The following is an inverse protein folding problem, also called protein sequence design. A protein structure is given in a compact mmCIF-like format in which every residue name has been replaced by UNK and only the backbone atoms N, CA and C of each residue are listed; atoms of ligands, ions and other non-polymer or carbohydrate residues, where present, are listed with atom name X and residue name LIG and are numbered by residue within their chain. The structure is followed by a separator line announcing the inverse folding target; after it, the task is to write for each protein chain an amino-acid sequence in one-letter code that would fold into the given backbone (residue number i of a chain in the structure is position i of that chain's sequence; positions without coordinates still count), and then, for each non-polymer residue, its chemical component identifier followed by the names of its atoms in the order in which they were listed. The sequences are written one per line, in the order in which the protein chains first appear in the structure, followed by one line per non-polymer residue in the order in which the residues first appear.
data_IF_093732295979
#
_entry.id   IF_093732295979
#
_cell.length_a   1.000
_cell.length_b   1.000
_cell.length_c   1.000
_cell.angle_alpha   90.00
_cell.angle_beta   90.00
_cell.angle_gamma   90.00
#
_symmetry.space_group_name_H-M   'P 1'
#
loop_
_entity.id
_entity.type
_entity.pdbx_description
1 polymer ?
#
# COMPACT_ATOMS: atom_id res chain seq x y z
N UNK A 1 27.31 -47.95 -48.13
CA UNK A 1 26.48 -48.55 -46.95
C UNK A 1 27.65 -47.52 -45.83
N UNK A 2 27.54 -46.57 -45.58
CA UNK A 2 27.98 -45.94 -44.40
C UNK A 2 27.02 -44.44 -43.96
N UNK A 3 26.18 -45.05 -43.01
CA UNK A 3 24.71 -43.55 -42.65
C UNK A 3 25.89 -43.14 -41.39
N UNK A 4 26.04 -41.95 -41.64
CA UNK A 4 26.48 -40.84 -40.67
C UNK A 4 24.98 -40.19 -40.10
N UNK A 5 24.78 -40.97 -39.13
CA UNK A 5 23.16 -40.54 -38.09
C UNK A 5 24.24 -39.09 -37.59
N UNK A 6 24.05 -37.82 -37.76
CA UNK A 6 24.46 -36.46 -36.67
C UNK A 6 22.88 -36.05 -35.99
N UNK A 7 23.07 -36.81 -34.60
CA UNK A 7 22.25 -36.86 -33.47
C UNK A 7 22.34 -35.17 -33.53
N UNK A 8 21.43 -34.10 -33.51
CA UNK A 8 21.13 -33.07 -33.23
C UNK A 8 20.80 -32.83 -31.80
N UNK A 9 21.90 -32.95 -30.73
CA UNK A 9 21.36 -32.38 -29.16
C UNK A 9 21.44 -31.06 -28.37
N UNK A 10 21.02 -30.07 -29.43
CA UNK A 10 21.24 -28.77 -28.75
C UNK A 10 20.03 -27.84 -29.01
N UNK A 11 19.05 -28.21 -27.85
CA UNK A 11 17.94 -27.11 -27.63
C UNK A 11 17.21 -27.13 -26.10
N UNK A 12 17.57 -28.13 -25.30
CA UNK A 12 17.34 -28.38 -23.40
C UNK A 12 17.66 -26.74 -22.81
N UNK A 13 19.06 -26.70 -23.14
CA UNK A 13 19.81 -25.95 -22.05
C UNK A 13 19.00 -24.36 -22.28
N UNK A 14 18.67 -23.72 -23.11
CA UNK A 14 17.98 -22.35 -23.25
C UNK A 14 17.31 -22.05 -22.86
N UNK A 15 15.98 -22.96 -23.00
CA UNK A 15 15.05 -22.73 -22.48
C UNK A 15 14.67 -22.91 -20.99
N UNK A 16 15.41 -23.53 -20.24
CA UNK A 16 15.15 -24.20 -19.03
C UNK A 16 16.25 -22.59 -18.34
N UNK A 17 16.67 -22.47 -18.95
CA UNK A 17 17.89 -20.59 -18.17
C UNK A 17 16.83 -19.72 -18.25
N UNK A 18 16.30 -19.48 -19.77
CA UNK A 18 14.75 -18.44 -19.78
C UNK A 18 13.85 -18.31 -18.95
N UNK A 19 13.13 -19.85 -18.80
CA UNK A 19 11.87 -19.65 -17.32
C UNK A 19 12.65 -19.29 -16.32
N UNK A 20 13.72 -19.55 -15.71
CA UNK A 20 14.70 -19.87 -14.58
C UNK A 20 14.53 -18.04 -14.32
N UNK A 21 15.10 -17.16 -15.43
CA UNK A 21 15.44 -15.67 -15.03
C UNK A 21 13.71 -14.72 -15.28
N UNK A 22 12.73 -15.46 -16.38
CA UNK A 22 11.61 -14.98 -15.85
C UNK A 22 10.53 -15.33 -14.46
N UNK A 23 11.04 -16.62 -13.99
CA UNK A 23 10.57 -16.53 -12.70
C UNK A 23 10.97 -15.67 -11.92
N UNK A 24 12.70 -15.64 -11.75
CA UNK A 24 13.30 -14.61 -11.03
C UNK A 24 12.87 -12.96 -11.04
N UNK A 25 12.60 -12.45 -12.28
CA UNK A 25 11.98 -11.39 -12.67
C UNK A 25 10.56 -11.22 -11.96
N UNK A 26 10.04 -12.21 -11.89
CA UNK A 26 8.63 -11.80 -11.06
C UNK A 26 8.14 -11.99 -9.94
N UNK A 27 9.44 -13.09 -9.33
CA UNK A 27 9.60 -12.68 -7.81
C UNK A 27 9.95 -11.11 -7.41
N UNK A 28 11.13 -10.97 -8.29
CA UNK A 28 11.66 -9.38 -7.84
C UNK A 28 10.50 -8.49 -7.40
N UNK A 29 9.40 -8.78 -8.42
CA UNK A 29 8.12 -7.21 -8.65
C UNK A 29 7.22 -8.14 -7.34
N UNK A 30 6.82 -9.27 -7.13
CA UNK A 30 6.12 -9.56 -6.13
C UNK A 30 6.98 -8.53 -4.75
N UNK A 31 8.22 -9.11 -4.48
CA UNK A 31 9.09 -8.64 -3.53
C UNK A 31 9.20 -7.30 -2.92
N UNK A 32 9.03 -5.85 -4.21
CA UNK A 32 8.58 -4.48 -4.51
C UNK A 32 7.68 -4.71 -4.23
N UNK A 33 6.71 -5.22 -4.82
CA UNK A 33 5.32 -4.82 -4.89
C UNK A 33 4.96 -5.21 -2.95
N UNK A 34 5.34 -5.95 -2.72
CA UNK A 34 4.79 -6.59 -1.26
C UNK A 34 5.73 -5.30 -0.48
N UNK A 35 6.77 -4.81 -0.36
CA UNK A 35 7.73 -3.98 0.03
C UNK A 35 6.76 -2.69 -0.16
N UNK A 36 6.68 -2.03 -0.98
CA UNK A 36 5.51 -0.84 -1.41
C UNK A 36 4.77 -1.32 -0.68
N UNK A 37 3.66 -1.86 -0.60
CA UNK A 37 2.44 -2.31 -0.05
C UNK A 37 2.64 -1.97 1.69
N UNK A 38 4.12 -2.64 1.85
CA UNK A 38 4.50 -2.10 3.95
C UNK A 38 4.33 -1.10 4.06
N UNK A 39 5.31 -0.11 3.01
CA UNK A 39 5.17 1.19 3.03
C UNK A 39 4.46 1.87 3.77
N UNK A 40 3.12 1.75 2.15
CA UNK A 40 2.06 2.22 2.28
C UNK A 40 1.27 2.28 3.86
N UNK A 41 1.27 1.33 4.13
CA UNK A 41 0.64 0.72 5.58
C UNK A 41 1.01 2.02 6.83
N UNK A 42 2.71 1.40 6.91
CA UNK A 42 3.47 2.53 7.77
C UNK A 42 2.40 3.81 7.60
N UNK A 43 2.60 4.34 6.24
CA UNK A 43 2.42 5.85 6.40
C UNK A 43 1.20 5.99 6.26
N UNK A 44 -0.06 5.09 6.47
CA UNK A 44 -1.13 5.16 6.79
C UNK A 44 -1.27 5.48 8.41
N UNK A 45 -0.68 4.32 8.95
CA UNK A 45 -0.39 4.41 10.55
C UNK A 45 0.08 5.99 10.81
N UNK A 46 1.54 6.34 10.39
CA UNK A 46 1.91 7.84 10.57
C UNK A 46 0.46 9.00 10.10
N UNK A 47 -0.23 8.58 9.26
CA UNK A 47 -0.97 9.46 8.86
C UNK A 47 -2.74 9.38 10.11
N UNK A 48 -3.04 8.01 10.89
CA UNK A 48 -3.69 8.09 11.44
C UNK A 48 -4.00 9.04 12.53
N UNK A 49 -2.83 9.48 12.93
CA UNK A 49 -1.60 9.25 13.90
C UNK A 49 -1.62 11.10 14.21
N UNK A 50 -1.33 11.37 13.17
CA UNK A 50 -1.00 13.09 12.50
C UNK A 50 -2.73 13.61 12.78
N UNK A 51 -3.45 12.77 11.88
CA UNK A 51 -4.95 13.29 11.49
C UNK A 51 -5.80 13.17 13.18
N UNK A 52 -5.26 12.21 13.78
CA UNK A 52 -6.06 12.74 15.10
C UNK A 52 -5.75 13.30 16.57
N UNK A 53 -3.98 13.83 16.10
CA UNK A 53 -3.62 14.69 17.08
C UNK A 53 -4.14 16.26 16.28
N UNK A 54 -4.67 16.01 14.81
CA UNK A 54 -5.17 17.46 14.63
C UNK A 54 -6.53 17.96 15.20
N UNK A 55 -7.04 16.52 15.27
CA UNK A 55 -8.59 17.14 15.80
C UNK A 55 -8.45 16.73 16.86
N UNK A 56 -7.44 16.49 18.20
CA UNK A 56 -7.74 16.65 19.62
C UNK A 56 -6.91 17.98 19.71
N UNK A 57 -5.91 18.55 18.94
CA UNK A 57 -6.00 19.81 18.98
C UNK A 57 -6.86 20.80 18.60
N UNK A 58 -7.38 20.51 17.99
CA UNK A 58 -8.77 21.34 17.61
C UNK A 58 -10.05 21.45 18.37
N UNK A 59 -10.44 20.55 18.83
CA UNK A 59 -11.44 19.97 19.92
C UNK A 59 -10.82 20.78 21.77
N UNK A 60 -9.32 20.88 21.86
CA UNK A 60 -9.07 21.58 22.79
C UNK A 60 -9.16 22.74 22.42
N UNK A 61 -8.51 23.27 21.58
CA UNK A 61 -8.61 24.74 21.16
C UNK A 61 -10.05 25.68 21.39
N UNK A 62 -10.89 24.81 20.95
CA UNK A 62 -12.12 25.61 20.77
C UNK A 62 -12.90 24.91 22.41
N UNK A 63 -12.37 24.52 22.94
CA UNK A 63 -12.85 24.01 24.78
C UNK A 63 -12.35 25.27 25.53
N UNK A 64 -10.69 25.67 25.19
CA UNK A 64 -10.56 26.67 25.64
C UNK A 64 -10.80 27.96 25.56
N UNK A 65 -12.11 27.90 24.53
CA UNK A 65 -11.84 29.71 23.96
C UNK A 65 -13.90 29.71 24.44
N UNK A 66 -14.00 28.39 25.12
CA UNK A 66 -15.69 28.23 25.73
C UNK A 66 -15.97 29.51 26.05
N UNK A 67 -15.11 30.33 27.38
CA UNK A 67 -15.34 30.88 28.34
C UNK A 67 -15.17 32.74 27.81
N UNK A 68 -15.49 33.06 26.18
CA UNK A 68 -15.43 34.16 25.95
C UNK A 68 -16.84 34.51 25.31
N UNK A 69 -17.52 35.46 25.31
CA UNK A 69 -18.74 36.04 24.82
C UNK A 69 -19.05 35.88 23.27
N UNK A 70 -20.10 36.03 22.85
CA UNK A 70 -21.14 36.47 21.52
C UNK A 70 -19.98 36.21 20.42
N UNK A 71 -20.68 36.98 19.65
CA UNK A 71 -19.77 37.00 18.09
C UNK A 71 -18.39 37.08 17.94
N UNK A 72 -17.52 36.95 18.61
CA UNK A 72 -16.16 37.17 18.81
C UNK A 72 -16.40 35.48 19.12
N UNK A 73 -17.06 34.74 19.90
CA UNK A 73 -16.46 33.08 19.86
C UNK A 73 -16.51 32.78 18.43
N UNK A 74 -17.70 33.42 17.37
CA UNK A 74 -18.02 32.40 16.40
C UNK A 74 -17.10 32.50 15.05
N UNK A 75 -16.41 33.64 15.42
CA UNK A 75 -15.25 34.26 14.18
C UNK A 75 -14.13 33.47 14.98
N UNK A 76 -13.46 33.49 15.82
CA UNK A 76 -12.69 32.76 16.75
C UNK A 76 -12.87 31.12 16.15
N UNK A 77 -14.13 30.89 16.19
CA UNK A 77 -14.09 29.98 16.22
C UNK A 77 -13.87 28.71 14.85
N UNK A 78 -14.36 29.84 13.53
CA UNK A 78 -14.39 29.86 12.21
C UNK A 78 -12.66 29.87 11.69
N UNK A 79 -11.85 30.98 12.42
CA UNK A 79 -10.77 30.94 12.07
C UNK A 79 -9.72 29.99 12.48
N UNK A 80 -10.24 28.96 13.49
CA UNK A 80 -9.78 27.76 14.08
C UNK A 80 -9.95 26.45 12.94
N UNK A 81 -11.30 26.31 12.91
CA UNK A 81 -11.77 24.91 11.83
C UNK A 81 -10.96 25.64 10.76
N UNK A 82 -10.97 26.21 10.14
CA UNK A 82 -9.92 26.45 8.92
C UNK A 82 -9.06 26.04 8.94
N UNK A 83 -7.93 26.62 9.97
CA UNK A 83 -6.45 26.39 10.26
C UNK A 83 -6.10 24.88 10.49
N UNK A 84 -7.15 24.31 11.03
CA UNK A 84 -6.74 22.65 11.15
C UNK A 84 -7.96 21.73 10.36
N UNK A 85 -8.91 22.51 9.08
CA UNK A 85 -8.99 21.86 7.87
C UNK A 85 -7.56 21.61 7.05
N UNK A 86 -7.31 23.13 7.13
CA UNK A 86 -5.96 22.90 5.93
C UNK A 86 -5.07 21.54 6.71
N UNK A 87 -4.80 21.70 7.93
CA UNK A 87 -3.94 20.59 8.34
C UNK A 87 -4.07 19.41 7.92
N UNK A 88 -5.45 19.22 8.41
CA UNK A 88 -5.93 18.12 8.45
C UNK A 88 -5.52 17.42 6.91
N UNK A 89 -6.20 18.11 6.30
CA UNK A 89 -5.85 17.78 4.46
C UNK A 89 -4.76 17.87 3.97
N UNK A 90 -4.05 18.66 4.38
CA UNK A 90 -2.40 18.53 3.85
C UNK A 90 -1.36 17.47 4.22
N UNK A 91 -2.19 16.85 5.31
CA UNK A 91 -1.64 15.46 5.65
C UNK A 91 -2.27 14.26 5.01
N UNK A 92 -3.37 14.43 4.25
CA UNK A 92 -4.03 13.80 2.89
C UNK A 92 -3.17 13.54 1.90
N UNK A 93 -2.80 14.93 1.54
CA UNK A 93 -1.67 14.91 0.22
C UNK A 93 -0.42 14.15 0.51
N UNK A 94 0.11 13.72 1.42
CA UNK A 94 1.15 13.15 1.95
C UNK A 94 0.88 11.62 1.72
N UNK A 95 -0.11 11.25 2.55
CA UNK A 95 -1.38 10.39 2.17
C UNK A 95 -1.72 9.70 0.53
N UNK A 96 -2.33 10.65 -0.19
CA UNK A 96 -2.25 10.45 -1.45
C UNK A 96 -1.19 9.98 -2.25
N UNK A 97 -0.24 10.39 -2.03
CA UNK A 97 1.41 10.43 -2.71
C UNK A 97 1.77 8.88 -2.69
N UNK A 98 1.45 8.40 -0.94
CA UNK A 98 1.83 6.83 -1.00
C UNK A 98 0.78 5.51 -1.61
N UNK A 99 -0.47 6.29 -1.71
CA UNK A 99 -1.54 5.39 -2.50
C UNK A 99 -1.14 5.45 -4.13
N UNK A 100 -0.78 6.49 -4.60
CA UNK A 100 -0.42 6.46 -5.97
C UNK A 100 0.75 5.47 -6.21
N UNK A 101 2.13 5.90 -5.12
CA UNK A 101 2.81 4.87 -5.49
C UNK A 101 2.72 3.01 -5.34
N UNK A 102 1.88 3.04 -4.72
CA UNK A 102 1.09 1.47 -4.47
C UNK A 102 0.44 1.19 -5.83
N UNK A 103 -0.33 2.41 -6.25
CA UNK A 103 -1.03 1.93 -7.55
C UNK A 103 0.05 1.42 -8.67
N UNK A 104 1.26 2.32 -8.44
CA UNK A 104 2.19 2.22 -10.12
C UNK A 104 2.67 0.71 -10.01
N UNK A 105 3.00 0.44 -8.79
CA UNK A 105 4.01 -0.58 -8.53
C UNK A 105 2.48 -1.78 -8.75
N UNK A 106 1.37 -1.95 -8.30
CA UNK A 106 0.28 -2.68 -8.51
C UNK A 106 0.52 -2.94 -10.21
N UNK A 107 0.45 -1.92 -11.44
CA UNK A 107 0.46 -2.27 -12.50
C UNK A 107 1.19 -2.63 -13.33
N UNK A 108 2.77 -2.37 -12.45
CA UNK A 108 4.12 -3.04 -12.98
C UNK A 108 3.90 -4.27 -12.43
N UNK A 109 3.08 -4.85 -11.73
CA UNK A 109 3.44 -5.91 -11.09
C UNK A 109 2.33 -7.33 -12.30
N UNK A 110 1.26 -6.27 -11.76
CA UNK A 110 0.35 -7.02 -13.41
C UNK A 110 0.62 -7.30 -14.19
N UNK A 111 1.57 -5.77 -15.32
CA UNK A 111 2.04 -6.34 -16.68
C UNK A 111 3.23 -7.23 -16.91
N UNK A 112 3.52 -7.76 -15.74
CA UNK A 112 4.42 -8.22 -15.19
C UNK A 112 3.90 -10.17 -15.44
N UNK A 113 3.30 -10.14 -14.99
CA UNK A 113 2.35 -11.34 -14.26
C UNK A 113 1.77 -11.71 -15.63
N UNK A 114 1.54 -11.01 -16.29
CA UNK A 114 0.26 -11.24 -17.88
C UNK A 114 1.58 -11.37 -18.53
N UNK A 115 2.60 -11.06 -19.23
CA UNK A 115 3.64 -11.12 -19.75
C UNK A 115 3.75 -12.20 -19.82
N UNK A 116 3.84 -13.09 -18.87
CA UNK A 116 4.65 -14.43 -18.18
C UNK A 116 3.22 -15.37 -18.15
N UNK A 117 2.04 -15.29 -18.39
CA UNK A 117 1.04 -15.88 -18.21
C UNK A 117 1.00 -17.59 -17.99
N UNK A 118 1.87 -18.06 -19.22
CA UNK A 118 2.34 -19.66 -19.32
C UNK A 118 3.13 -19.82 -18.43
N UNK A 119 3.55 -19.31 -17.16
CA UNK A 119 4.10 -19.40 -16.13
C UNK A 119 3.19 -19.76 -15.49
N UNK A 120 3.62 -21.19 -14.60
CA UNK A 120 3.30 -21.83 -12.93
C UNK A 120 3.00 -20.51 -11.98
N UNK A 121 4.02 -19.68 -11.84
CA UNK A 121 4.39 -18.85 -11.30
C UNK A 121 4.06 -17.73 -11.39
N UNK A 122 3.39 -17.12 -12.03
CA UNK A 122 2.11 -15.99 -12.70
C UNK A 122 1.12 -16.28 -12.15
N UNK A 123 0.23 -17.26 -12.62
CA UNK A 123 -0.60 -18.02 -12.60
C UNK A 123 -0.89 -18.37 -10.80
N UNK A 124 -0.08 -18.27 -10.01
CA UNK A 124 -0.11 -18.45 -8.82
C UNK A 124 0.28 -17.40 -7.92
N UNK A 125 1.00 -16.04 -8.37
CA UNK A 125 1.04 -14.86 -8.11
C UNK A 125 -0.14 -14.28 -8.53
N UNK A 126 -1.01 -14.40 -9.18
CA UNK A 126 -2.31 -13.61 -9.70
C UNK A 126 -3.16 -14.41 -8.53
N UNK A 127 -3.29 -15.51 -8.70
CA UNK A 127 -4.49 -16.03 -7.40
C UNK A 127 -3.61 -14.94 -6.07
N UNK A 128 -2.79 -15.37 -5.45
CA UNK A 128 -2.52 -15.25 -4.41
C UNK A 128 -2.82 -13.29 -4.02
N UNK A 129 -2.22 -12.40 -4.61
CA UNK A 129 -2.18 -11.29 -4.93
C UNK A 129 -3.25 -10.68 -5.66
N UNK A 130 -4.56 -11.38 -5.61
CA UNK A 130 -5.80 -10.62 -6.25
C UNK A 130 -5.55 -9.93 -7.84
N UNK A 131 -4.72 -10.08 -8.56
CA UNK A 131 -4.37 -9.13 -9.33
C UNK A 131 -5.35 -8.96 -10.47
N UNK A 132 -6.46 -9.45 -10.54
CA UNK A 132 -7.63 -9.27 -11.46
C UNK A 132 -9.02 -8.58 -10.43
N UNK A 133 -9.13 -8.47 -8.97
CA UNK A 133 -10.09 -8.15 -8.55
C UNK A 133 -9.31 -7.06 -7.34
N UNK A 134 -7.84 -6.73 -7.85
CA UNK A 134 -7.38 -5.25 -6.96
C UNK A 134 -8.15 -4.77 -7.28
N UNK A 135 -8.68 -3.52 -6.09
CA UNK A 135 -9.74 -2.17 -6.26
C UNK A 135 -8.80 -1.56 -5.56
N UNK A 136 -8.04 -0.12 -6.19
CA UNK A 136 -7.46 0.70 -5.53
C UNK A 136 -8.61 1.96 -4.80
N UNK A 137 -10.03 1.68 -5.17
CA UNK A 137 -10.91 2.50 -4.85
C UNK A 137 -11.17 1.85 -3.36
N UNK A 138 -10.65 0.74 -2.63
CA UNK A 138 -10.76 0.52 -1.32
C UNK A 138 -10.35 1.04 -0.40
N UNK A 139 -8.91 1.78 -1.17
CA UNK A 139 -8.52 2.41 -0.14
C UNK A 139 -8.35 4.10 -0.15
N UNK A 140 -9.51 4.75 -0.79
CA UNK A 140 -9.77 6.26 -1.12
C UNK A 140 -10.89 6.03 0.22
N UNK A 141 -10.77 6.53 1.01
CA UNK A 141 -11.95 5.96 2.06
C UNK A 141 -12.22 7.68 2.90
N UNK A 142 -11.79 8.52 2.37
CA UNK A 142 -12.09 9.63 2.78
C UNK A 142 -13.33 10.30 1.96
N UNK A 143 -14.75 10.43 2.97
CA UNK A 143 -15.91 10.85 2.85
C UNK A 143 -16.11 12.22 2.71
N UNK A 144 -15.56 12.88 3.82
CA UNK A 144 -15.63 14.22 3.64
C UNK A 144 -14.15 14.97 3.30
N UNK A 145 -13.17 14.62 3.81
CA UNK A 145 -11.93 15.45 3.53
C UNK A 145 -11.44 15.11 1.90
N UNK A 146 -11.32 16.07 1.22
CA UNK A 146 -10.90 16.45 -0.16
C UNK A 146 -9.38 17.05 -0.01
N UNK A 147 -8.37 16.70 -1.30
CA UNK A 147 -7.16 16.87 -1.12
C UNK A 147 -7.33 18.34 -2.21
N UNK A 148 -8.49 18.98 -1.90
CA UNK A 148 -8.55 20.32 -2.53
C UNK A 148 -7.38 21.63 -2.66
N UNK A 149 -6.22 21.23 -3.13
CA UNK A 149 -5.77 22.73 -4.27
C UNK A 149 -6.67 23.50 -4.75
N UNK A 150 -7.59 22.73 -5.54
CA UNK A 150 -8.78 23.24 -6.37
C UNK A 150 -10.00 23.51 -5.72
N UNK A 151 -10.66 23.93 -5.80
CA UNK A 151 -12.43 24.38 -5.63
C UNK A 151 -12.44 25.13 -3.73
N UNK A 152 -13.83 25.29 -3.72
CA UNK A 152 -14.37 25.83 -2.30
C UNK A 152 -14.20 24.62 -1.40
N UNK A 153 -13.24 24.83 -0.17
CA UNK A 153 -12.73 24.35 0.52
C UNK A 153 -13.51 23.66 1.75
N UNK A 154 -14.00 22.83 1.75
CA UNK A 154 -15.26 22.08 2.77
C UNK A 154 -14.24 22.58 3.77
N UNK A 155 -15.01 23.23 4.82
CA UNK A 155 -14.46 23.22 6.50
C UNK A 155 -14.87 22.01 7.04
N UNK A 156 -13.92 21.81 7.52
CA UNK A 156 -14.37 19.95 8.19
C UNK A 156 -14.36 20.65 9.88
N UNK A 157 -15.56 19.57 10.40
CA UNK A 157 -16.03 19.55 12.00
C UNK A 157 -15.32 18.52 12.29
N UNK A 158 -15.43 18.25 13.52
CA UNK A 158 -14.38 17.12 14.56
C UNK A 158 -14.94 16.25 14.20
N UNK A 159 -16.48 16.05 14.20
CA UNK A 159 -17.63 14.75 13.35
C UNK A 159 -17.03 14.17 12.49
N UNK A 160 -17.10 15.11 11.33
CA UNK A 160 -16.74 14.60 9.45
C UNK A 160 -15.37 14.34 9.49
N UNK A 161 -14.21 14.91 10.65
CA UNK A 161 -13.02 14.30 10.79
C UNK A 161 -12.63 13.10 11.23
N UNK A 162 -13.32 13.06 12.16
CA UNK A 162 -13.63 11.33 13.06
C UNK A 162 -14.16 10.90 12.45
N UNK A 163 -14.92 10.88 11.96
CA UNK A 163 -15.65 9.88 10.44
C UNK A 163 -14.55 8.87 9.71
N UNK A 164 -13.83 9.98 8.85
CA UNK A 164 -12.68 10.18 8.08
C UNK A 164 -11.21 9.12 8.79
N UNK A 165 -11.39 9.56 9.88
CA UNK A 165 -10.07 8.71 10.80
C UNK A 165 -10.25 7.26 11.15
N UNK A 166 -12.09 6.89 11.01
CA UNK A 166 -12.56 5.72 11.63
C UNK A 166 -12.47 5.06 10.30
N UNK A 167 -12.67 5.46 9.50
CA UNK A 167 -12.63 4.59 8.00
C UNK A 167 -11.50 4.08 7.93
N UNK A 168 -10.02 5.59 7.74
CA UNK A 168 -8.86 4.68 7.83
C UNK A 168 -8.27 3.29 8.72
N UNK A 169 -8.77 3.54 10.14
CA UNK A 169 -8.24 2.50 11.18
C UNK A 169 -8.93 1.02 10.73
N UNK A 170 -10.50 1.38 10.45
CA UNK A 170 -11.08 0.24 9.67
C UNK A 170 -10.02 -0.67 8.25
N UNK A 171 -9.98 0.36 7.37
CA UNK A 171 -8.92 0.00 6.63
C UNK A 171 -7.96 -0.75 6.53
N UNK A 172 -6.98 0.36 7.35
CA UNK A 172 -6.01 -0.38 8.20
C UNK A 172 -5.33 -1.37 8.65
N UNK A 173 -6.50 -2.10 9.65
CA UNK A 173 -6.55 -3.40 9.64
C UNK A 173 -6.73 -4.20 8.91
N UNK A 174 -7.73 -4.41 7.89
CA UNK A 174 -7.73 -5.11 7.02
C UNK A 174 -6.75 -5.25 6.03
N UNK A 175 -6.11 -4.12 5.85
CA UNK A 175 -4.61 -4.30 4.88
C UNK A 175 -3.55 -5.13 5.76
N UNK A 176 -3.85 -4.86 7.28
CA UNK A 176 -2.73 -5.63 7.69
C UNK A 176 -2.81 -7.07 7.51
N UNK A 177 -4.10 -7.83 7.38
CA UNK A 177 -4.42 -8.84 7.64
C UNK A 177 -4.18 -9.63 6.26
N UNK A 178 -4.43 -8.87 5.03
CA UNK A 178 -4.52 -8.91 3.70
C UNK A 178 -2.84 -9.14 3.53
N UNK A 179 -1.70 -7.96 3.79
CA UNK A 179 -0.43 -8.23 3.65
C UNK A 179 -0.01 -9.20 4.07
N UNK A 180 -0.85 -9.36 5.69
CA UNK A 180 0.47 -11.20 6.52
C UNK A 180 -0.13 -12.23 5.88
N UNK A 181 -1.17 -12.13 5.32
CA UNK A 181 -1.53 -13.46 4.57
C UNK A 181 -0.69 -13.70 3.22
N UNK A 182 -1.17 -12.53 2.80
CA UNK A 182 0.21 -12.66 1.31
C UNK A 182 1.75 -12.57 1.17
N UNK A 183 2.15 -12.10 2.23
CA UNK A 183 3.52 -12.59 2.63
C UNK A 183 3.49 -13.85 2.79
N UNK A 184 3.14 -14.53 3.62
CA UNK A 184 2.78 -15.63 3.87
C UNK A 184 2.77 -17.06 3.30
N UNK A 185 1.80 -16.65 2.24
CA UNK A 185 1.28 -17.64 1.12
C UNK A 185 2.60 -17.77 0.06
N UNK A 186 3.14 -16.37 -0.16
CA UNK A 186 4.41 -16.16 -1.28
C UNK A 186 5.42 -16.95 -0.37
N UNK A 187 5.68 -16.46 0.84
CA UNK A 187 6.61 -17.77 1.47
C UNK A 187 6.69 -18.78 1.24
N UNK A 188 5.37 -19.56 1.43
CA UNK A 188 5.00 -21.33 1.43
C UNK A 188 5.64 -21.54 -0.13
N UNK A 189 4.93 -20.51 -0.78
CA UNK A 189 5.12 -21.05 -2.67
C UNK A 189 6.55 -20.97 -3.29
N UNK A 190 7.37 -19.84 -2.30
CA UNK A 190 8.75 -20.01 -2.80
C UNK A 190 9.01 -20.80 -2.53
N UNK A 191 9.46 -21.29 -0.98
CA UNK A 191 9.46 -22.40 -0.41
C UNK A 191 9.83 -24.19 -1.66
N UNK A 192 7.96 -23.98 -2.08
CA UNK A 192 8.02 -25.38 -2.72
C UNK A 192 8.91 -25.23 -3.86
N UNK A 193 8.84 -23.93 -4.43
CA UNK A 193 10.10 -24.27 -5.46
C UNK A 193 11.74 -24.50 -5.78
N UNK A 194 12.34 -24.11 -4.49
CA UNK A 194 13.55 -24.11 -4.15
C UNK A 194 13.87 -23.10 -4.95
N UNK A 195 13.09 -22.20 -4.69
CA UNK A 195 13.76 -20.43 -5.27
C UNK A 195 14.40 -19.68 -4.29
N UNK A 196 14.32 -20.38 -3.25
CA UNK A 196 15.07 -19.50 -1.91
C UNK A 196 16.15 -18.52 -2.06
N UNK A 197 17.28 -18.98 -3.10
CA UNK A 197 18.01 -18.29 -3.40
C UNK A 197 17.78 -16.66 -4.50
N UNK A 198 16.61 -16.64 -5.10
CA UNK A 198 15.99 -15.51 -5.92
C UNK A 198 15.50 -14.85 -4.77
N UNK A 199 15.13 -14.38 -3.56
CA UNK A 199 14.97 -13.89 -2.42
C UNK A 199 16.05 -13.29 -1.64
N UNK A 200 16.11 -12.58 -2.38
CA UNK A 200 17.31 -11.94 -1.20
C UNK A 200 16.75 -11.53 -0.13
N UNK A 201 16.25 -12.20 0.84
CA UNK A 201 15.85 -11.75 2.11
C UNK A 201 16.61 -11.22 3.31
N UNK A 202 17.61 -10.12 3.01
CA UNK A 202 18.73 -9.23 3.85
C UNK A 202 17.80 -8.59 4.90
N UNK A 203 16.08 -8.33 4.82
CA UNK A 203 15.15 -7.67 5.56
C UNK A 203 14.75 -8.15 6.41
N UNK A 204 14.37 -9.38 6.57
CA UNK A 204 13.61 -10.46 7.28
C UNK A 204 14.41 -10.50 8.71
N UNK A 205 15.20 -10.65 8.55
CA UNK A 205 16.19 -11.00 10.17
C UNK A 205 16.21 -10.08 10.73
N UNK A 206 16.02 -8.52 10.45
CA UNK A 206 16.32 -7.47 11.77
C UNK A 206 15.21 -7.24 12.43
N UNK A 207 13.88 -7.59 11.90
CA UNK A 207 12.89 -7.01 12.80
C UNK A 207 12.26 -8.09 14.12
N UNK A 208 12.79 -9.50 13.58
CA UNK A 208 12.83 -10.65 14.44
C UNK A 208 13.55 -10.82 15.95
N UNK A 209 14.54 -9.52 16.07
CA UNK A 209 15.46 -9.60 17.08
C UNK A 209 15.19 -7.93 18.25
N UNK A 210 14.35 -7.48 17.39
CA UNK A 210 13.84 -6.27 18.43
C UNK A 210 12.24 -6.28 19.50
N UNK A 211 12.21 -7.33 19.77
CA UNK A 211 11.20 -7.61 20.76
C UNK A 211 10.95 -9.04 21.07
N UNK A 212 12.07 -9.52 21.92
CA UNK A 212 12.51 -9.61 23.16
C UNK A 212 13.31 -8.52 24.14
#
# INVERSE_FOLDING_TARGET
MVGVSQNWGFHTTTSASYDTNRKKLIFNQVNNFLKVKGGFLTLREEAIKKLQNCCNNLESSINKKRNTIGSIRDMKTSKLTDKYTKEFQSILVKYNDGLLELNKNYYSLKKIVQVNKELEVSLITENILKLNSFDLDKYKIFKFATNSQEGTRIQLNTNMMSEDINSLRKNLNELKLELNQEKKRIKKFSNSLDLTILMDYSTVHKIAIDSL
#
